data_IF_963330238353
#
_entry.id   IF_963330238353
#
_cell.length_a   1.000
_cell.length_b   1.000
_cell.length_c   1.000
_cell.angle_alpha   90.00
_cell.angle_beta   90.00
_cell.angle_gamma   90.00
#
_symmetry.space_group_name_H-M   'P 1'
#
loop_
_entity.id
_entity.type
_entity.pdbx_description
1 polymer ?
#
# COMPACT_ATOMS: atom_id res chain seq x y z
N UNK A 1 -11.31 -2.09 5.59
CA UNK A 1 -11.90 -2.05 4.44
C UNK A 1 -10.30 -1.36 3.34
N UNK A 2 -10.08 -2.41 2.55
CA UNK A 2 -9.19 -2.09 1.62
C UNK A 2 -9.12 -0.77 0.39
N UNK A 3 -7.90 -0.02 0.38
CA UNK A 3 -8.25 0.71 -0.39
C UNK A 3 -8.74 0.94 -2.29
N UNK A 4 -8.99 -0.79 -2.76
CA UNK A 4 -9.51 -1.29 -3.76
C UNK A 4 -11.07 -0.85 -3.56
N UNK A 5 -11.70 -1.29 -2.40
CA UNK A 5 -13.48 -1.24 -2.08
C UNK A 5 -13.20 0.24 -1.52
N UNK A 6 -12.70 1.15 -1.32
CA UNK A 6 -12.72 2.22 -1.38
C UNK A 6 -12.83 3.19 -2.74
N UNK A 7 -12.11 3.27 -3.31
CA UNK A 7 -12.07 3.49 -4.70
C UNK A 7 -13.49 3.10 -5.57
N UNK A 8 -13.95 1.84 -5.31
CA UNK A 8 -14.98 0.94 -5.90
C UNK A 8 -16.27 2.29 -5.50
N UNK A 9 -16.42 2.56 -4.15
CA UNK A 9 -17.55 3.27 -3.54
C UNK A 9 -17.48 4.86 -3.96
N UNK A 10 -16.01 5.40 -3.95
CA UNK A 10 -15.86 6.61 -4.62
C UNK A 10 -16.58 6.81 -5.57
N UNK A 11 -16.00 5.56 -6.55
CA UNK A 11 -16.66 5.76 -8.33
C UNK A 11 -18.01 5.64 -8.43
N UNK A 12 -18.81 5.16 -7.49
CA UNK A 12 -20.36 5.16 -7.54
C UNK A 12 -20.66 6.85 -6.59
N UNK A 13 -20.09 7.43 -6.27
CA UNK A 13 -20.85 8.92 -5.81
C UNK A 13 -20.48 10.13 -6.81
N UNK A 14 -21.01 10.85 -6.98
CA UNK A 14 -21.06 11.97 -7.58
C UNK A 14 -20.05 12.68 -8.12
N UNK A 15 -19.62 13.03 -9.07
CA UNK A 15 -18.27 13.78 -10.22
C UNK A 15 -17.65 14.41 -8.72
N UNK A 16 -18.72 15.71 -8.36
CA UNK A 16 -18.04 16.61 -7.80
C UNK A 16 -17.26 16.02 -5.95
N UNK A 17 -18.13 14.77 -5.58
CA UNK A 17 -17.57 14.29 -4.78
C UNK A 17 -16.10 13.61 -4.51
N UNK A 18 -16.24 13.10 -5.88
CA UNK A 18 -15.13 12.15 -6.21
C UNK A 18 -13.69 13.44 -6.76
N UNK A 19 -14.28 14.30 -7.07
CA UNK A 19 -12.69 14.96 -7.40
C UNK A 19 -12.25 15.94 -5.92
N UNK A 20 -13.43 16.44 -5.30
CA UNK A 20 -13.13 16.95 -3.81
C UNK A 20 -12.18 15.69 -3.23
N UNK A 21 -12.69 14.23 -3.14
CA UNK A 21 -11.80 13.54 -2.38
C UNK A 21 -10.31 13.58 -3.40
N UNK A 22 -10.52 12.93 -4.16
CA UNK A 22 -9.15 12.98 -4.94
C UNK A 22 -8.39 14.06 -4.89
N UNK A 23 -8.42 15.05 -5.23
CA UNK A 23 -7.98 16.09 -4.55
C UNK A 23 -7.53 16.45 -3.14
N UNK A 24 -8.06 16.45 -2.08
CA UNK A 24 -7.80 16.36 -0.39
C UNK A 24 -6.47 15.32 -0.51
N UNK A 25 -6.80 13.53 -1.19
CA UNK A 25 -5.48 13.00 -0.78
C UNK A 25 -4.46 13.02 -1.82
N UNK A 26 -4.43 14.08 -2.70
CA UNK A 26 -3.15 14.60 -3.63
C UNK A 26 -2.73 15.52 -2.67
N UNK A 27 -3.29 15.92 -1.93
CA UNK A 27 -2.48 17.35 -1.30
C UNK A 27 -1.93 16.46 -0.08
N UNK A 28 -2.11 15.71 0.66
CA UNK A 28 -1.68 15.06 1.53
C UNK A 28 -0.24 14.13 0.78
N UNK A 29 -0.59 13.54 -0.29
CA UNK A 29 0.54 12.73 -0.99
C UNK A 29 1.57 13.55 -1.44
N UNK A 30 1.29 14.80 -1.99
CA UNK A 30 2.30 16.22 -2.55
C UNK A 30 2.92 17.07 -1.12
N UNK A 31 2.03 17.45 -0.29
CA UNK A 31 2.40 18.83 0.35
C UNK A 31 2.76 17.83 2.17
N UNK A 32 2.10 17.05 2.63
CA UNK A 32 1.51 15.98 3.59
C UNK A 32 3.23 16.18 4.32
N UNK A 33 4.62 16.05 3.80
CA UNK A 33 5.46 15.50 4.44
C UNK A 33 6.06 16.60 5.19
N UNK A 34 5.50 17.69 4.76
CA UNK A 34 6.05 19.06 5.33
C UNK A 34 5.55 19.64 6.63
N UNK A 35 4.19 19.28 6.34
CA UNK A 35 3.21 19.48 7.12
C UNK A 35 2.76 18.74 8.74
N UNK A 36 3.64 17.43 8.43
CA UNK A 36 3.70 15.89 9.31
C UNK A 36 2.30 15.13 8.92
N UNK A 37 1.56 15.21 7.64
CA UNK A 37 0.69 14.34 7.48
C UNK A 37 0.97 13.62 6.56
N UNK A 38 0.66 12.07 7.00
CA UNK A 38 1.04 10.32 6.27
C UNK A 38 -0.19 10.12 5.97
N UNK A 39 -0.18 9.32 4.71
CA UNK A 39 -1.14 8.66 4.10
C UNK A 39 -0.82 7.06 3.76
N UNK A 40 -1.32 5.95 4.49
CA UNK A 40 -1.45 5.03 4.36
C UNK A 40 -2.11 4.05 3.04
N UNK A 41 -1.88 3.69 1.66
CA UNK A 41 -2.83 2.83 0.94
C UNK A 41 -2.42 1.49 1.40
N UNK A 42 -3.11 1.18 1.60
CA UNK A 42 -2.98 -0.88 1.91
C UNK A 42 -4.29 -1.55 0.73
N UNK A 43 -3.71 -2.61 0.10
CA UNK A 43 -4.30 -3.20 -0.73
C UNK A 43 -3.66 -4.74 -0.71
N UNK A 44 -4.87 -5.42 -1.35
CA UNK A 44 -4.56 -6.85 -1.46
C UNK A 44 -4.17 -7.37 -2.89
N UNK A 45 -4.70 -6.62 -3.78
CA UNK A 45 -3.91 -7.08 -5.16
C UNK A 45 -3.52 -5.28 -5.77
N UNK A 46 -2.87 -5.15 -5.97
CA UNK A 46 -1.74 -4.15 -6.98
C UNK A 46 -2.21 -4.21 -8.65
N UNK A 47 -3.87 -3.04 -8.55
CA UNK A 47 -4.05 -3.14 -9.92
C UNK A 47 -3.69 -1.61 -9.94
N UNK A 48 -3.07 -1.23 -11.32
CA UNK A 48 -2.54 -0.14 -11.93
C UNK A 48 -3.61 0.74 -12.13
N UNK A 49 -4.62 0.54 -11.66
CA UNK A 49 -6.05 1.68 -12.02
C UNK A 49 -6.62 2.09 -11.03
N UNK A 50 -6.07 1.78 -9.90
CA UNK A 50 -6.78 1.90 -8.70
C UNK A 50 -5.86 3.41 -8.33
N UNK A 51 -4.92 3.29 -8.37
CA UNK A 51 -3.93 4.68 -7.69
C UNK A 51 -3.49 5.16 -9.41
N UNK A 52 -4.16 6.68 -9.50
CA UNK A 52 -3.53 7.14 -10.56
C UNK A 52 -2.14 7.57 -10.56
N UNK A 53 -1.36 7.60 -11.54
CA UNK A 53 0.13 7.47 -12.03
C UNK A 53 0.99 8.45 -10.85
N UNK A 54 0.31 9.71 -10.81
CA UNK A 54 0.54 11.23 -10.54
C UNK A 54 0.58 10.93 -8.68
N UNK A 55 -0.17 10.14 -8.40
CA UNK A 55 0.13 9.19 -6.68
C UNK A 55 1.07 8.61 -6.27
N UNK A 56 1.17 7.20 -7.49
CA UNK A 56 1.84 6.60 -6.85
C UNK A 56 3.45 7.21 -7.01
N UNK A 57 3.90 7.78 -8.02
CA UNK A 57 5.39 8.27 -8.08
C UNK A 57 5.05 8.53 -7.13
N UNK A 58 4.43 10.11 -6.43
CA UNK A 58 4.65 10.63 -5.34
C UNK A 58 4.93 10.13 -3.84
N UNK A 59 4.37 8.52 -3.71
CA UNK A 59 4.72 7.55 -3.01
C UNK A 59 5.94 7.34 -2.73
N UNK A 60 6.83 7.83 -1.61
CA UNK A 60 8.53 7.15 -1.66
C UNK A 60 8.02 6.09 -0.75
N UNK A 61 7.82 5.62 -0.26
CA UNK A 61 8.35 4.54 0.79
C UNK A 61 7.03 3.26 0.50
N UNK A 62 7.18 2.25 -0.31
CA UNK A 62 7.02 1.13 -0.92
C UNK A 62 7.10 0.19 -0.21
N UNK A 63 5.97 -1.06 -0.06
CA UNK A 63 5.77 -2.43 0.33
C UNK A 63 5.24 -3.15 -0.16
N UNK A 64 5.48 -4.45 -0.10
CA UNK A 64 5.13 -5.76 -1.07
C UNK A 64 5.25 -6.99 0.10
N UNK A 65 4.47 -7.56 0.89
CA UNK A 65 4.33 -8.42 1.82
C UNK A 65 4.20 -10.05 1.47
N UNK A 66 5.06 -11.11 1.84
CA UNK A 66 4.66 -12.57 1.25
C UNK A 66 5.28 -12.58 -0.12
N UNK A 67 4.30 -13.81 -0.74
CA UNK A 67 4.40 -13.88 -2.03
C UNK A 67 3.58 -13.41 -2.78
N UNK A 68 3.47 -12.40 -3.28
CA UNK A 68 3.02 -11.14 -4.21
C UNK A 68 3.21 -11.97 -5.64
N UNK A 69 2.22 -11.81 -6.50
CA UNK A 69 2.76 -12.10 -8.52
C UNK A 69 3.48 -11.23 -8.92
N UNK A 70 4.13 -11.34 -9.72
CA UNK A 70 4.61 -10.67 -10.49
C UNK A 70 4.42 -9.22 -11.18
N UNK A 71 2.98 -9.63 -11.44
CA UNK A 71 2.24 -8.35 -11.45
C UNK A 71 2.23 -7.26 -10.85
N UNK A 72 1.87 -7.74 -9.27
CA UNK A 72 2.33 -6.69 -8.24
C UNK A 72 3.41 -5.71 -7.91
N UNK A 73 4.21 -6.58 -7.97
CA UNK A 73 5.81 -6.42 -7.69
C UNK A 73 6.36 -5.12 -9.07
N UNK A 74 5.86 -5.61 -9.86
CA UNK A 74 5.84 -4.72 -11.13
C UNK A 74 4.80 -3.32 -11.39
N UNK A 75 3.75 -3.18 -10.30
CA UNK A 75 2.73 -2.00 -10.13
C UNK A 75 3.69 -1.51 -8.98
N UNK A 76 3.82 -2.29 -7.91
CA UNK A 76 4.96 -1.37 -6.47
C UNK A 76 6.30 -1.10 -6.80
N UNK A 77 6.62 -1.43 -7.98
CA UNK A 77 8.43 -1.29 -8.07
C UNK A 77 8.89 -0.97 -9.26
N UNK A 78 7.65 -0.89 -10.21
CA UNK A 78 8.38 -0.51 -11.65
C UNK A 78 8.94 -1.70 -12.30
N UNK A 79 8.94 -1.90 -13.97
CA UNK A 79 8.99 -2.81 -14.47
C UNK A 79 10.84 -3.20 -14.69
N UNK A 80 11.20 -2.40 -14.45
CA UNK A 80 13.02 -2.68 -14.35
C UNK A 80 13.35 -3.19 -13.30
N UNK A 81 12.35 -3.59 -12.09
CA UNK A 81 12.78 -4.34 -10.86
C UNK A 81 13.16 -5.74 -11.10
N UNK A 82 14.02 -6.17 -10.90
CA UNK A 82 14.23 -7.41 -10.82
C UNK A 82 13.73 -8.15 -9.64
N UNK A 83 12.68 -8.25 -8.96
CA UNK A 83 12.23 -9.32 -8.09
C UNK A 83 12.67 -10.96 -7.90
N UNK A 84 13.59 -11.08 -7.87
CA UNK A 84 13.91 -13.05 -7.70
C UNK A 84 12.42 -13.40 -7.38
N UNK A 85 12.11 -14.06 -7.61
CA UNK A 85 10.97 -14.96 -7.15
C UNK A 85 12.34 -15.42 -5.81
N UNK A 86 11.33 -15.34 -4.73
CA UNK A 86 11.49 -15.50 -3.42
C UNK A 86 10.48 -16.05 -2.63
N UNK A 87 11.01 -17.38 -1.85
CA UNK A 87 9.51 -18.13 -1.38
C UNK A 87 9.46 -17.55 0.03
N UNK A 88 9.08 -15.80 0.17
CA UNK A 88 8.93 -15.25 1.38
C UNK A 88 8.05 -16.18 2.67
N UNK A 89 8.85 -15.96 4.02
CA UNK A 89 8.28 -16.76 4.80
C UNK A 89 7.27 -15.56 5.54
N UNK A 90 6.40 -16.03 6.51
CA UNK A 90 5.41 -14.89 7.26
C UNK A 90 6.33 -14.18 8.11
N UNK A 91 5.98 -13.20 7.39
CA UNK A 91 6.37 -11.46 7.60
C UNK A 91 7.57 -11.03 6.95
N UNK A 92 7.77 -11.73 6.31
CA UNK A 92 8.98 -11.91 4.90
C UNK A 92 8.31 -10.43 3.45
N UNK A 93 9.21 -9.58 3.34
CA UNK A 93 8.48 -8.89 1.90
C UNK A 93 9.77 -8.13 1.38
N UNK A 94 9.39 -7.28 0.75
CA UNK A 94 10.21 -6.54 -0.10
C UNK A 94 9.68 -5.09 0.52
N UNK A 95 10.90 -4.20 0.38
CA UNK A 95 10.47 -2.38 0.31
C UNK A 95 11.08 -1.60 -0.51
N UNK A 96 11.06 -0.59 -0.80
CA UNK A 96 11.78 0.13 -1.00
C UNK A 96 10.99 1.95 -0.76
N UNK A 97 12.79 2.66 -0.82
CA UNK A 97 12.80 3.79 0.36
C UNK A 97 13.80 4.42 -0.05
N UNK A 98 13.67 5.51 -0.76
CA UNK A 98 14.72 6.14 -1.76
C UNK A 98 15.97 6.68 -1.13
N UNK A 99 15.47 6.79 0.43
CA UNK A 99 16.53 7.67 1.24
C UNK A 99 17.15 6.15 2.07
N UNK A 100 17.02 4.69 2.22
CA UNK A 100 17.68 4.03 2.66
C UNK A 100 17.70 2.72 1.67
N UNK A 101 16.79 2.72 0.52
CA UNK A 101 17.19 1.25 -0.69
C UNK A 101 16.44 1.85 -2.04
N UNK A 102 17.15 2.74 -2.78
CA UNK A 102 16.74 2.81 -4.26
C UNK A 102 15.84 1.49 -4.91
N UNK A 103 16.26 0.68 -4.35
CA UNK A 103 16.31 -1.24 -5.12
C UNK A 103 15.56 -1.67 -4.07
N UNK A 104 14.15 -2.73 -4.55
CA UNK A 104 13.52 -3.83 -3.25
C UNK A 104 14.99 -4.05 -2.55
N UNK A 105 14.95 -4.16 -1.11
CA UNK A 105 15.09 -5.02 -0.46
C UNK A 105 13.86 -5.87 0.42
N UNK A 106 15.16 -6.49 0.97
CA UNK A 106 14.39 -7.98 2.16
C UNK A 106 13.67 -6.89 3.27
N UNK A 107 12.74 -6.82 3.69
CA UNK A 107 12.40 -6.78 4.78
C UNK A 107 11.28 -7.74 5.98
N UNK A 108 11.54 -7.68 7.27
CA UNK A 108 11.04 -8.33 7.76
C UNK A 108 9.74 -7.50 8.77
N UNK A 109 8.62 -8.35 8.77
CA UNK A 109 7.45 -7.49 10.00
C UNK A 109 7.45 -8.47 11.14
N UNK A 110 7.35 -8.17 12.14
CA UNK A 110 6.54 -8.86 12.98
C UNK A 110 5.43 -9.15 12.95
N UNK A 111 5.01 -10.43 13.03
CA UNK A 111 3.38 -11.15 13.19
C UNK A 111 2.99 -11.21 14.41
N UNK A 112 2.14 -11.33 14.26
CA UNK A 112 1.32 -11.50 15.81
C UNK A 112 0.21 -12.90 15.48
N UNK A 113 1.19 -14.09 16.14
CA UNK A 113 0.62 -15.44 16.50
C UNK A 113 -0.85 -15.28 17.53
N UNK A 114 -1.69 -15.11 17.21
CA UNK A 114 -2.88 -14.57 17.90
C UNK A 114 -4.12 -14.98 17.21
N UNK A 115 -4.78 -15.88 17.38
CA UNK A 115 -6.65 -15.82 16.44
C UNK A 115 -7.26 -14.39 17.27
N UNK A 116 -7.08 -13.55 16.33
CA UNK A 116 -7.85 -12.22 16.42
C UNK A 116 -9.08 -12.29 16.83
N UNK A 117 -10.19 -13.62 16.52
CA UNK A 117 -11.50 -13.39 16.82
C UNK A 117 -11.68 -14.13 18.46
N UNK A 118 -10.50 -14.51 18.65
CA UNK A 118 -10.40 -15.35 20.14
C UNK A 118 -10.42 -14.00 20.87
N UNK A 119 -9.28 -13.33 20.59
CA UNK A 119 -9.08 -12.11 21.71
C UNK A 119 -9.62 -11.14 22.04
N UNK A 120 -10.74 -10.93 20.54
CA UNK A 120 -12.06 -10.21 20.78
C UNK A 120 -12.90 -10.65 22.02
N UNK A 121 -12.89 -11.72 21.98
CA UNK A 121 -14.10 -12.90 23.01
C UNK A 121 -13.52 -12.26 24.37
N UNK A 122 -12.34 -12.67 24.53
CA UNK A 122 -11.16 -12.34 25.81
C UNK A 122 -11.72 -10.87 26.31
N UNK A 123 -11.62 -9.80 24.99
CA UNK A 123 -11.46 -8.68 26.20
C UNK A 123 -13.54 -8.28 26.38
N UNK A 124 -14.30 -9.22 25.97
CA UNK A 124 -15.60 -8.79 25.63
C UNK A 124 -16.04 -9.57 27.32
N UNK A 125 -15.88 -10.70 28.19
CA UNK A 125 -15.71 -10.87 29.25
C UNK A 125 -15.70 -10.04 30.13
#
# INVERSE_FOLDING_TARGET
MNFASFQTELQSMEKKKRDEVMSLISQVVLQGRQLGFFIWFVMQKSDSNLIPTYIRENLPVKFVIGNAEKQTNITAFGAEVNTKEKDFQLGEGLFVCPLIANQPKLCHFSYLDFNILEAVNELNK
#
